data_IF_965528263565
#
_entry.id   IF_965528263565
#
_cell.length_a   1.000
_cell.length_b   1.000
_cell.length_c   1.000
_cell.angle_alpha   90.00
_cell.angle_beta   90.00
_cell.angle_gamma   90.00
#
_symmetry.space_group_name_H-M   'P 1'
#
loop_
_entity.id
_entity.type
_entity.pdbx_description
1 polymer ?
#
# COMPACT_ATOMS: atom_id res chain seq x y z
N UNK A 1 29.69 -13.82 5.21
CA UNK A 1 29.57 -12.49 4.40
C UNK A 1 28.93 -12.84 3.26
N UNK A 2 27.89 -12.46 2.30
CA UNK A 2 27.22 -12.39 1.07
C UNK A 2 28.12 -12.39 0.27
N UNK A 3 28.21 -12.94 -1.13
CA UNK A 3 28.69 -12.63 -2.38
C UNK A 3 27.70 -12.10 -2.75
N UNK A 4 28.13 -10.37 -3.05
CA UNK A 4 27.60 -9.71 -3.69
C UNK A 4 27.40 -9.40 -5.07
N UNK A 5 27.93 -10.83 -5.37
CA UNK A 5 28.43 -10.55 -7.02
C UNK A 5 27.13 -11.13 -7.57
N UNK A 6 26.34 -12.25 -6.60
CA UNK A 6 25.24 -12.84 -7.51
C UNK A 6 23.90 -12.13 -7.51
N UNK A 7 23.87 -11.12 -6.45
CA UNK A 7 22.60 -9.69 -7.10
C UNK A 7 22.15 -9.37 -8.72
N UNK A 8 21.57 -8.99 -8.44
CA UNK A 8 21.15 -8.03 -9.72
C UNK A 8 21.94 -6.86 -10.22
N UNK A 9 22.55 -6.21 -10.88
CA UNK A 9 23.02 -4.59 -10.91
C UNK A 9 22.33 -3.96 -10.62
N UNK A 10 20.77 -4.12 -10.73
CA UNK A 10 20.14 -2.97 -9.91
C UNK A 10 20.53 -2.87 -8.48
N UNK A 11 20.76 -3.61 -7.77
CA UNK A 11 20.95 -3.84 -6.72
C UNK A 11 22.58 -2.63 -6.38
N UNK A 12 22.85 -2.93 -6.58
CA UNK A 12 24.12 -1.50 -6.86
C UNK A 12 24.06 -0.79 -7.76
N UNK A 13 22.50 -0.22 -8.24
CA UNK A 13 22.34 1.19 -8.69
C UNK A 13 23.32 2.49 -7.56
N UNK A 14 23.45 3.13 -7.79
CA UNK A 14 24.03 4.48 -7.36
C UNK A 14 22.73 5.09 -7.05
N UNK A 15 21.74 5.66 -7.81
CA UNK A 15 20.69 6.57 -7.86
C UNK A 15 19.79 5.25 -6.93
N UNK A 16 19.38 3.90 -7.03
CA UNK A 16 18.62 3.32 -5.98
C UNK A 16 18.94 3.17 -4.55
N UNK A 17 20.53 3.30 -4.66
CA UNK A 17 21.25 3.50 -3.10
C UNK A 17 21.00 4.79 -2.21
N UNK A 18 20.97 5.72 -3.04
CA UNK A 18 21.42 7.15 -2.52
C UNK A 18 19.61 7.48 -2.19
N UNK A 19 18.25 6.64 -3.36
CA UNK A 19 17.34 6.58 -2.29
C UNK A 19 16.82 5.94 -1.44
N UNK A 20 17.36 4.95 -1.43
CA UNK A 20 17.07 4.24 -0.03
C UNK A 20 17.64 4.73 1.45
N UNK A 21 19.16 5.21 1.11
CA UNK A 21 19.49 6.38 2.62
C UNK A 21 18.72 7.52 2.58
N UNK A 22 17.87 8.34 1.98
CA UNK A 22 16.99 9.14 1.54
C UNK A 22 16.14 9.09 2.56
N UNK A 23 15.31 7.46 2.10
CA UNK A 23 14.55 7.01 2.98
C UNK A 23 14.43 6.52 4.36
N UNK A 24 15.76 5.63 4.80
CA UNK A 24 16.53 5.64 5.72
C UNK A 24 16.17 6.85 6.78
N UNK A 25 16.77 8.09 6.44
CA UNK A 25 17.27 8.97 7.42
C UNK A 25 15.68 9.90 7.99
N UNK A 26 14.82 9.40 6.61
CA UNK A 26 13.26 10.09 6.53
C UNK A 26 12.73 9.42 7.78
N UNK A 27 12.71 7.80 8.26
CA UNK A 27 12.05 7.15 8.54
C UNK A 27 12.76 6.90 10.13
N UNK A 28 13.79 7.44 10.71
CA UNK A 28 14.46 7.91 11.45
C UNK A 28 13.64 8.66 12.89
N UNK A 29 13.64 8.32 14.14
CA UNK A 29 12.57 9.19 14.76
C UNK A 29 13.32 10.62 14.99
N UNK A 30 12.37 11.78 15.31
CA UNK A 30 12.88 12.55 15.52
C UNK A 30 13.56 12.35 17.24
N UNK A 31 14.62 12.90 17.35
CA UNK A 31 15.39 12.84 18.73
C UNK A 31 14.94 14.01 19.58
N UNK A 32 14.27 15.42 19.06
CA UNK A 32 14.23 16.49 19.48
C UNK A 32 13.08 16.36 20.40
N UNK A 33 12.91 17.16 21.49
CA UNK A 33 11.42 16.74 22.45
C UNK A 33 10.63 17.86 22.10
N UNK A 34 11.03 18.44 21.84
CA UNK A 34 9.88 19.93 21.50
C UNK A 34 9.56 19.51 19.46
N UNK A 35 10.23 18.73 18.74
CA UNK A 35 10.44 19.01 17.53
C UNK A 35 8.91 18.30 16.71
N UNK A 36 8.27 18.95 16.22
CA UNK A 36 7.15 18.35 15.23
C UNK A 36 7.58 17.79 13.93
N UNK A 37 7.26 16.88 14.12
CA UNK A 37 7.61 15.94 12.70
C UNK A 37 6.72 16.09 11.50
N UNK A 38 7.45 16.63 9.94
CA UNK A 38 6.58 16.90 8.82
C UNK A 38 7.10 15.96 7.89
N UNK A 39 7.80 15.17 7.90
CA UNK A 39 9.05 14.57 7.33
C UNK A 39 8.20 12.99 6.82
N UNK A 40 7.11 12.58 7.39
CA UNK A 40 6.23 11.74 7.25
C UNK A 40 5.01 11.76 7.15
N UNK A 41 4.00 11.39 6.17
CA UNK A 41 2.55 11.61 6.35
C UNK A 41 1.71 10.21 7.46
N UNK A 42 2.54 10.62 8.22
CA UNK A 42 2.13 9.55 9.45
C UNK A 42 0.42 9.81 9.86
N UNK A 43 -0.39 8.84 10.40
CA UNK A 43 -1.58 9.24 11.18
C UNK A 43 -1.31 9.82 12.74
N UNK A 44 -1.88 10.47 13.32
CA UNK A 44 -1.92 10.77 14.63
C UNK A 44 -2.22 9.46 15.48
N UNK A 45 -1.55 9.16 16.20
CA UNK A 45 -1.59 7.78 17.21
C UNK A 45 -3.19 7.66 17.61
N UNK A 46 -3.74 8.87 17.84
CA UNK A 46 -5.28 9.11 18.88
C UNK A 46 -6.22 8.67 17.62
N UNK A 47 -6.12 8.49 16.16
CA UNK A 47 -6.68 8.75 15.12
C UNK A 47 -6.52 6.89 14.54
N UNK A 48 -5.65 6.37 15.31
CA UNK A 48 -5.56 4.88 14.71
C UNK A 48 -7.22 4.10 15.38
N UNK A 49 -8.00 3.44 14.96
CA UNK A 49 -9.14 2.37 15.10
C UNK A 49 -8.38 1.17 15.60
N UNK A 50 -7.83 1.11 16.46
CA UNK A 50 -7.12 0.18 17.13
C UNK A 50 -7.94 -0.93 17.87
N UNK A 51 -9.18 -0.19 18.60
CA UNK A 51 -10.50 -1.10 19.29
C UNK A 51 -11.04 -1.23 18.11
N UNK A 52 -11.73 -0.62 17.19
CA UNK A 52 -12.43 -1.13 16.21
C UNK A 52 -12.00 -2.13 15.10
N UNK A 53 -10.69 -2.33 15.00
CA UNK A 53 -10.08 -3.31 14.29
C UNK A 53 -10.17 -4.25 14.80
N UNK A 54 -9.68 -4.52 16.37
CA UNK A 54 -9.98 -5.62 16.85
C UNK A 54 -11.02 -6.67 17.46
N UNK A 55 -12.51 -5.67 17.09
CA UNK A 55 -13.64 -6.39 17.06
C UNK A 55 -13.75 -6.77 16.04
N UNK A 56 -14.01 -6.15 15.07
CA UNK A 56 -14.00 -6.74 13.88
C UNK A 56 -13.06 -7.80 13.54
N UNK A 57 -11.75 -8.23 13.60
CA UNK A 57 -11.08 -8.96 13.46
C UNK A 57 -11.66 -10.45 14.67
N UNK A 58 -11.83 -10.15 15.67
CA UNK A 58 -12.56 -10.90 16.04
C UNK A 58 -13.66 -11.88 15.65
N UNK A 59 -14.76 -11.00 14.85
CA UNK A 59 -16.05 -11.42 14.10
C UNK A 59 -15.28 -12.09 12.78
N UNK A 60 -14.84 -11.55 12.32
CA UNK A 60 -13.84 -11.95 10.92
C UNK A 60 -13.45 -13.15 10.66
N UNK A 61 -12.87 -13.55 12.28
CA UNK A 61 -11.97 -14.88 12.75
C UNK A 61 -12.39 -15.89 13.43
N UNK A 62 -13.91 -15.71 13.35
CA UNK A 62 -14.76 -16.91 14.38
C UNK A 62 -14.31 -17.94 12.86
N UNK A 63 -14.67 -19.27 13.72
CA UNK A 63 -14.75 -20.69 13.53
C UNK A 63 -16.16 -20.76 12.57
N UNK A 64 -17.19 -19.85 12.81
CA UNK A 64 -18.33 -20.31 11.95
C UNK A 64 -18.78 -18.85 10.69
N UNK A 65 -17.81 -17.89 10.68
CA UNK A 65 -17.71 -16.75 10.07
C UNK A 65 -16.61 -16.65 9.06
N UNK A 66 -16.34 -16.35 8.41
CA UNK A 66 -16.03 -15.91 7.18
C UNK A 66 -14.25 -15.95 7.72
N UNK A 67 -13.52 -16.76 8.47
CA UNK A 67 -12.17 -16.26 8.85
C UNK A 67 -11.25 -17.86 8.09
N UNK A 68 -12.25 -18.68 7.64
CA UNK A 68 -11.32 -19.61 6.48
C UNK A 68 -11.26 -18.63 5.15
N UNK A 69 -12.29 -18.29 4.55
CA UNK A 69 -12.47 -17.30 3.33
C UNK A 69 -11.25 -16.25 3.19
N UNK A 70 -10.97 -15.42 4.95
CA UNK A 70 -10.29 -14.21 5.09
C UNK A 70 -8.47 -14.93 5.04
N UNK A 71 -8.73 -15.99 5.22
CA UNK A 71 -6.74 -16.53 5.54
C UNK A 71 -7.08 -17.58 3.36
N UNK A 72 -7.37 -17.38 3.21
CA UNK A 72 -7.18 -18.69 1.66
C UNK A 72 -7.56 -17.75 1.02
N UNK A 73 -6.80 -18.05 -0.27
CA UNK A 73 -5.92 -17.38 -1.54
C UNK A 73 -7.42 -16.37 -1.99
N UNK A 74 -6.99 -15.70 -2.26
CA UNK A 74 -8.30 -14.58 -2.86
C UNK A 74 -7.98 -14.29 -4.55
N UNK A 75 -8.97 -14.14 -5.03
CA UNK A 75 -9.19 -13.92 -6.33
C UNK A 75 -8.14 -12.61 -7.29
N UNK A 76 -7.60 -12.93 -8.29
CA UNK A 76 -6.90 -11.52 -9.03
C UNK A 76 -7.12 -10.19 -8.88
N UNK A 77 -8.45 -10.05 -8.62
CA UNK A 77 -9.08 -9.01 -8.55
C UNK A 77 -9.27 -8.06 -7.07
N UNK A 78 -9.06 -9.25 -6.04
CA UNK A 78 -9.58 -8.89 -4.40
C UNK A 78 -11.11 -9.03 -4.22
N UNK A 79 -11.63 -9.44 -3.18
CA UNK A 79 -13.06 -9.62 -2.64
C UNK A 79 -13.62 -8.71 -3.47
N UNK A 80 -15.15 -9.28 -3.95
CA UNK A 80 -15.89 -8.70 -4.78
C UNK A 80 -16.69 -7.71 -3.80
N UNK A 81 -17.03 -8.19 -2.74
CA UNK A 81 -18.04 -7.39 -1.59
C UNK A 81 -17.10 -5.57 -1.37
N UNK A 82 -16.03 -5.98 -0.86
CA UNK A 82 -15.13 -4.54 -0.64
C UNK A 82 -15.32 -4.05 -1.92
N UNK A 83 -15.11 -4.24 -3.60
CA UNK A 83 -15.05 -3.65 -4.69
C UNK A 83 -16.47 -2.88 -4.89
N UNK A 84 -17.23 -4.17 -4.35
CA UNK A 84 -18.75 -3.12 -4.43
C UNK A 84 -18.71 -2.12 -3.55
N UNK A 85 -18.35 -1.98 -2.10
CA UNK A 85 -18.56 -1.06 -1.26
C UNK A 85 -17.69 0.45 -1.95
N UNK A 86 -16.53 0.06 -2.62
CA UNK A 86 -15.80 1.11 -2.95
C UNK A 86 -15.99 2.04 -4.00
N UNK A 87 -17.28 0.93 -4.98
CA UNK A 87 -17.79 1.38 -6.21
C UNK A 87 -18.68 2.21 -5.67
N UNK A 88 -19.48 1.99 -4.80
CA UNK A 88 -21.05 2.58 -3.99
C UNK A 88 -20.90 3.48 -2.94
N UNK A 89 -19.88 3.61 -2.21
CA UNK A 89 -19.93 3.95 -0.65
C UNK A 89 -18.97 5.52 -0.48
N UNK A 90 -17.57 4.90 -1.79
CA UNK A 90 -16.26 5.67 -1.46
C UNK A 90 -16.30 6.47 -2.55
N UNK A 91 -16.79 6.28 -3.68
CA UNK A 91 -16.60 6.44 -5.59
C UNK A 91 -17.88 7.25 -6.15
N UNK A 92 -18.81 6.58 -5.48
CA UNK A 92 -20.62 7.77 -6.36
C UNK A 92 -20.41 9.01 -5.66
N UNK A 93 -20.38 8.40 -4.30
CA UNK A 93 -21.12 10.32 -3.42
C UNK A 93 -19.50 11.28 -4.10
N UNK A 94 -18.49 10.95 -4.88
CA UNK A 94 -17.88 11.87 -5.18
C UNK A 94 -17.86 12.19 -6.60
N UNK A 95 -18.73 11.51 -7.32
CA UNK A 95 -18.86 11.60 -8.60
C UNK A 95 -18.48 10.22 -9.46
N UNK A 96 -17.85 9.65 -9.07
CA UNK A 96 -17.11 8.34 -9.99
C UNK A 96 -18.21 7.58 -10.06
N UNK A 97 -18.70 7.11 -11.07
CA UNK A 97 -19.62 5.83 -11.50
C UNK A 97 -18.86 4.98 -11.90
N UNK A 98 -18.67 4.16 -11.14
CA UNK A 98 -17.76 2.53 -11.94
C UNK A 98 -19.17 1.53 -10.74
N UNK A 99 -18.17 0.26 -11.44
CA UNK A 99 -18.78 -1.04 -11.47
C UNK A 99 -17.57 -1.86 -10.29
N UNK A 100 -17.57 -2.78 -9.77
CA UNK A 100 -16.62 -3.70 -9.42
C UNK A 100 -15.61 -4.30 -9.76
N UNK A 101 -16.04 -4.40 -11.28
CA UNK A 101 -15.54 -5.00 -12.31
C UNK A 101 -14.02 -4.32 -12.64
N UNK A 102 -14.20 -2.99 -12.38
CA UNK A 102 -13.34 -2.07 -13.18
C UNK A 102 -12.02 -1.37 -12.03
N UNK A 103 -12.60 -2.32 -10.16
CA UNK A 103 -11.89 -1.89 -9.25
C UNK A 103 -10.77 -3.04 -9.40
N UNK A 104 -9.43 -3.00 -9.12
CA UNK A 104 -8.54 -3.80 -8.58
C UNK A 104 -8.13 -3.41 -7.05
N UNK A 105 -7.89 -4.59 -6.25
CA UNK A 105 -7.22 -4.56 -4.65
C UNK A 105 -5.85 -4.74 -5.39
N UNK A 106 -5.27 -4.01 -4.68
CA UNK A 106 -3.12 -3.83 -4.47
C UNK A 106 -2.75 -4.35 -3.10
N UNK A 107 -1.93 -4.38 -3.27
CA UNK A 107 -0.77 -4.30 -1.82
C UNK A 107 -0.29 -3.20 -1.06
N UNK A 108 -1.15 -2.34 -1.58
CA UNK A 108 -0.70 -0.59 -1.03
C UNK A 108 -0.84 0.62 -2.86
N UNK A 109 -0.07 1.46 -2.42
CA UNK A 109 -0.53 2.96 -3.80
C UNK A 109 1.30 1.77 -4.19
N UNK A 110 1.98 1.79 -3.70
CA UNK A 110 3.61 1.26 -4.25
C UNK A 110 3.66 0.41 -5.51
N UNK A 111 2.42 -0.88 -4.98
CA UNK A 111 2.20 -1.57 -6.11
C UNK A 111 1.76 -1.13 -7.08
N UNK A 112 0.46 -0.49 -6.85
CA UNK A 112 -0.39 0.56 -8.22
C UNK A 112 0.55 0.80 -9.01
N UNK A 113 1.38 1.94 -8.02
CA UNK A 113 2.43 2.81 -9.10
C UNK A 113 3.35 1.42 -10.14
N UNK A 114 3.87 0.75 -9.26
CA UNK A 114 4.63 -0.36 -9.93
C UNK A 114 3.70 -0.67 -11.04
N UNK A 115 2.48 -1.42 -11.04
CA UNK A 115 1.63 -2.88 -12.01
C UNK A 115 1.32 -1.03 -13.24
N UNK A 116 1.06 -0.05 -13.19
CA UNK A 116 0.75 1.41 -13.46
C UNK A 116 2.12 1.50 -14.52
N UNK A 117 3.54 1.62 -14.02
CA UNK A 117 4.49 1.72 -14.74
C UNK A 117 4.72 0.18 -15.76
N UNK A 118 4.49 -0.57 -15.03
CA UNK A 118 4.89 -1.90 -16.07
C UNK A 118 4.14 -1.68 -17.02
N UNK A 119 2.73 -1.73 -16.94
CA UNK A 119 1.81 -1.92 -18.12
C UNK A 119 1.52 -0.43 -18.90
N UNK A 120 2.15 0.24 -18.86
CA UNK A 120 1.89 1.58 -19.36
C UNK A 120 2.87 2.46 -20.13
N UNK A 121 4.25 1.83 -19.48
CA UNK A 121 4.85 2.59 -20.02
C UNK A 121 6.52 1.68 -20.53
N UNK A 122 6.84 2.45 -21.72
CA UNK A 122 8.26 2.19 -22.02
C UNK A 122 9.37 2.49 -22.04
N UNK A 123 10.76 2.00 -21.65
CA UNK A 123 11.95 2.52 -21.64
C UNK A 123 12.21 3.82 -22.50
N UNK A 124 11.95 4.86 -21.71
CA UNK A 124 12.25 6.01 -22.82
C UNK A 124 11.16 7.05 -22.41
N UNK A 125 10.24 6.89 -21.94
CA UNK A 125 9.35 7.25 -21.72
C UNK A 125 8.77 8.53 -20.14
N UNK A 126 8.19 9.06 -20.30
CA UNK A 126 8.56 10.39 -19.32
C UNK A 126 7.13 10.45 -18.65
N UNK A 127 6.97 10.02 -17.72
CA UNK A 127 5.98 10.72 -16.12
C UNK A 127 6.35 12.01 -15.13
N UNK A 128 5.28 12.27 -15.46
CA UNK A 128 4.95 13.56 -13.92
C UNK A 128 4.69 12.74 -12.90
N UNK A 129 5.47 12.85 -11.33
CA UNK A 129 5.00 12.60 -10.49
C UNK A 129 5.26 14.15 -9.23
N UNK A 130 4.42 13.72 -8.17
CA UNK A 130 4.53 14.52 -7.37
C UNK A 130 5.78 14.39 -6.20
#
# INVERSE_FOLDING_TARGET
>A
MFDMTQFSKRWSDPALVATCDVMDRLFQPMTAADGIAFSIGSPAVEALPVDALREISQDVFRRDGRGIEALAYGTKMGIRDLREIIASELLAPKGVHTSADNILITAGGLETMKLLCDIFLDPGDVILVE
#
